data_IF_308556959356
#
_entry.id   IF_308556959356
#
_cell.length_a   1.000
_cell.length_b   1.000
_cell.length_c   1.000
_cell.angle_alpha   90.00
_cell.angle_beta   90.00
_cell.angle_gamma   90.00
#
_symmetry.space_group_name_H-M   'P 1'
#
loop_
_entity.id
_entity.type
_entity.pdbx_description
1 polymer ?
#
# COMPACT_ATOMS: atom_id res chain seq x y z
N UNK A 1 -53.25 -11.44 36.52
CA UNK A 1 -52.34 -10.92 35.33
C UNK A 1 -51.93 -9.70 35.70
N UNK A 2 -50.32 -9.68 34.98
CA UNK A 2 -49.27 -8.89 35.16
C UNK A 2 -48.30 -10.05 34.04
N UNK A 3 -47.76 -9.42 32.93
CA UNK A 3 -47.52 -10.12 32.09
C UNK A 3 -45.53 -10.41 31.42
N UNK A 4 -45.21 -9.60 32.68
CA UNK A 4 -43.73 -9.78 32.65
C UNK A 4 -43.29 -10.92 33.62
N UNK A 5 -43.84 -11.57 34.52
CA UNK A 5 -42.97 -12.30 35.78
C UNK A 5 -43.15 -14.10 35.27
N UNK A 6 -43.26 -14.23 34.34
CA UNK A 6 -43.11 -15.97 33.86
C UNK A 6 -42.20 -16.18 32.45
N UNK A 7 -40.64 -15.88 32.30
CA UNK A 7 -39.83 -15.99 31.71
C UNK A 7 -38.45 -15.84 32.16
N UNK A 8 -38.34 -16.36 33.60
CA UNK A 8 -37.45 -15.85 34.69
C UNK A 8 -36.70 -17.41 35.12
N UNK A 9 -37.20 -17.92 34.57
CA UNK A 9 -36.93 -19.81 35.19
C UNK A 9 -37.26 -20.40 33.80
N UNK A 10 -36.25 -20.63 32.63
CA UNK A 10 -35.93 -21.76 32.35
C UNK A 10 -35.01 -21.45 31.11
N UNK A 11 -33.78 -22.13 30.93
CA UNK A 11 -33.26 -22.11 30.35
C UNK A 11 -31.60 -21.55 31.38
N UNK A 12 -31.52 -21.57 32.37
CA UNK A 12 -30.09 -21.69 32.06
C UNK A 12 -29.19 -23.47 31.57
N UNK A 13 -29.10 -23.28 30.21
CA UNK A 13 -28.75 -24.75 29.54
C UNK A 13 -27.63 -23.85 28.21
N UNK A 14 -26.62 -23.59 28.81
CA UNK A 14 -25.29 -23.27 27.46
C UNK A 14 -25.29 -22.30 26.97
N UNK A 15 -25.31 -21.00 27.08
CA UNK A 15 -25.19 -19.92 26.10
C UNK A 15 -24.25 -19.22 26.55
N UNK A 16 -22.55 -19.26 26.09
CA UNK A 16 -21.93 -18.11 26.81
C UNK A 16 -22.15 -16.85 25.56
N UNK A 17 -22.49 -15.94 26.25
CA UNK A 17 -22.36 -14.79 25.71
C UNK A 17 -20.89 -14.37 25.62
N UNK A 18 -20.42 -14.20 24.52
CA UNK A 18 -19.27 -13.20 24.35
C UNK A 18 -18.99 -12.15 24.58
N UNK A 19 -18.30 -11.44 25.04
CA UNK A 19 -17.94 -10.27 25.62
C UNK A 19 -17.44 -9.46 24.25
N UNK A 20 -17.57 -8.37 23.31
CA UNK A 20 -17.36 -7.94 22.30
C UNK A 20 -16.58 -5.92 22.24
N UNK A 21 -15.51 -6.83 23.19
CA UNK A 21 -14.25 -5.61 23.86
C UNK A 21 -13.18 -5.49 22.58
N UNK A 22 -13.56 -6.13 21.49
CA UNK A 22 -12.10 -7.02 20.99
C UNK A 22 -12.18 -6.25 19.31
N UNK A 23 -13.34 -5.43 18.97
CA UNK A 23 -12.99 -4.85 17.44
C UNK A 23 -13.30 -3.44 17.47
N UNK A 24 -12.63 -2.65 17.08
CA UNK A 24 -12.64 -1.00 17.23
C UNK A 24 -12.91 -0.75 15.65
N UNK A 25 -14.48 0.02 15.23
CA UNK A 25 -14.15 0.42 14.18
C UNK A 25 -14.34 1.88 14.01
N UNK A 26 -13.20 1.78 12.96
CA UNK A 26 -12.81 3.24 12.27
C UNK A 26 -13.35 4.02 11.19
N UNK A 27 -13.73 5.09 11.26
CA UNK A 27 -14.36 5.18 9.93
C UNK A 27 -12.95 5.88 8.70
N UNK A 28 -13.49 5.62 7.38
CA UNK A 28 -12.35 5.30 6.57
C UNK A 28 -12.32 6.90 5.73
N UNK A 29 -11.81 7.61 6.71
CA UNK A 29 -11.30 8.96 6.03
C UNK A 29 -10.40 8.57 5.13
N UNK A 30 -10.17 9.47 3.83
CA UNK A 30 -9.66 9.16 3.04
C UNK A 30 -8.45 9.59 3.03
N UNK A 31 -7.71 8.46 2.36
CA UNK A 31 -6.17 8.36 2.81
C UNK A 31 -5.21 9.52 1.45
N UNK A 32 -5.60 10.66 1.62
CA UNK A 32 -5.32 11.52 0.33
C UNK A 32 -4.38 12.79 1.82
N UNK A 33 -4.47 12.15 3.24
CA UNK A 33 -4.46 12.93 4.16
C UNK A 33 -2.67 12.80 4.26
N UNK A 34 -1.76 11.84 3.96
CA UNK A 34 -0.78 11.63 4.13
C UNK A 34 0.09 11.96 2.95
N UNK A 35 -0.50 12.52 2.10
CA UNK A 35 0.73 13.42 0.20
C UNK A 35 0.32 14.97 1.09
N UNK A 36 -0.94 15.28 1.20
CA UNK A 36 -1.41 16.50 1.64
C UNK A 36 -0.38 17.46 2.80
N UNK A 37 0.35 16.57 4.21
CA UNK A 37 1.40 17.04 5.28
C UNK A 37 2.52 17.32 4.90
N UNK A 38 3.01 17.22 3.46
CA UNK A 38 4.46 17.73 3.07
C UNK A 38 4.00 18.97 2.54
N UNK A 39 2.89 19.33 1.26
CA UNK A 39 2.79 20.47 0.88
C UNK A 39 2.40 21.06 1.18
N UNK A 40 1.59 21.16 2.51
CA UNK A 40 1.21 22.29 3.35
C UNK A 40 2.01 23.38 3.77
N UNK A 41 3.27 22.75 3.99
CA UNK A 41 4.33 23.63 4.79
C UNK A 41 4.46 24.94 4.57
N UNK A 42 4.14 25.83 3.28
CA UNK A 42 4.31 26.81 2.78
C UNK A 42 3.22 27.92 2.31
N UNK A 43 2.19 27.14 2.99
CA UNK A 43 0.96 27.76 2.66
C UNK A 43 -0.57 28.32 3.87
N UNK A 44 -0.02 28.96 4.80
CA UNK A 44 -1.10 29.96 5.28
C UNK A 44 -1.62 28.94 6.17
N UNK A 45 -2.10 29.12 7.45
CA UNK A 45 -2.50 28.60 8.69
C UNK A 45 -4.34 28.60 8.49
N UNK A 46 -4.94 27.80 7.75
CA UNK A 46 -6.08 27.59 7.74
C UNK A 46 -6.46 26.06 8.70
N UNK A 47 -6.55 26.74 9.21
CA UNK A 47 -7.30 25.90 10.79
C UNK A 47 -8.32 24.95 9.98
N UNK A 48 -7.72 23.64 9.91
CA UNK A 48 -8.15 22.84 9.95
C UNK A 48 -9.99 22.73 10.99
N UNK A 49 -10.81 22.78 10.56
CA UNK A 49 -11.93 22.29 11.66
C UNK A 49 -11.81 21.21 11.71
N UNK A 50 -11.11 20.33 12.81
CA UNK A 50 -11.63 18.83 13.52
C UNK A 50 -13.01 19.10 13.13
N UNK A 51 -13.79 18.26 12.95
CA UNK A 51 -15.17 18.12 13.26
C UNK A 51 -15.32 17.08 14.38
N UNK A 52 -15.34 17.58 15.33
CA UNK A 52 -15.39 16.23 17.16
C UNK A 52 -17.02 16.35 16.85
N UNK A 53 -17.28 14.87 16.24
CA UNK A 53 -18.98 14.64 16.90
C UNK A 53 -19.75 14.04 15.84
N UNK A 54 -19.16 13.52 14.44
CA UNK A 54 -19.73 12.59 13.41
C UNK A 54 -19.45 11.11 14.06
N UNK A 55 -20.83 10.50 14.69
CA UNK A 55 -20.97 9.19 15.04
C UNK A 55 -21.98 8.38 14.25
N UNK A 56 -21.37 7.19 13.71
CA UNK A 56 -22.56 6.49 13.03
C UNK A 56 -23.20 5.19 13.46
N UNK A 57 -24.14 4.93 12.89
CA UNK A 57 -24.74 3.57 12.99
C UNK A 57 -24.26 2.95 11.99
N UNK A 58 -23.69 1.48 12.08
CA UNK A 58 -22.36 0.96 11.63
C UNK A 58 -23.45 -0.64 10.64
N UNK A 59 -24.15 -0.48 10.00
CA UNK A 59 -23.81 -2.41 9.40
C UNK A 59 -22.81 -2.83 9.50
N UNK A 60 -22.89 -3.61 10.28
CA UNK A 60 -21.83 -4.78 10.27
C UNK A 60 -22.25 -6.22 9.68
N UNK A 61 -21.17 -6.23 8.82
CA UNK A 61 -21.72 -8.26 8.62
C UNK A 61 -20.66 -8.94 9.06
N UNK A 62 -20.81 -9.79 9.77
CA UNK A 62 -19.51 -10.61 10.19
C UNK A 62 -19.77 -12.58 9.07
N UNK A 63 -18.95 -12.97 9.06
CA UNK A 63 -18.75 -14.18 8.19
C UNK A 63 -17.73 -15.36 9.03
N UNK A 64 -17.61 -16.43 8.14
CA UNK A 64 -16.34 -17.43 8.67
C UNK A 64 -15.46 -17.05 8.54
N UNK A 65 -14.52 -16.95 8.96
CA UNK A 65 -13.10 -16.45 8.52
C UNK A 65 -12.53 -16.81 7.43
N UNK A 66 -12.77 -17.95 7.05
CA UNK A 66 -12.27 -18.67 5.29
C UNK A 66 -13.58 -18.53 4.03
N UNK A 67 -14.56 -18.51 4.41
CA UNK A 67 -15.49 -18.37 3.38
C UNK A 67 -16.27 -16.61 3.80
N UNK A 68 -16.35 -15.83 2.94
CA UNK A 68 -16.94 -14.95 2.92
C UNK A 68 -18.53 -14.75 2.73
N UNK A 69 -19.04 -15.62 1.50
CA UNK A 69 -19.69 -16.29 1.57
C UNK A 69 -21.24 -16.84 2.93
N UNK A 70 -20.75 -17.31 3.47
CA UNK A 70 -21.15 -18.15 4.78
C UNK A 70 -21.34 -16.90 5.73
N UNK A 71 -22.11 -15.88 5.79
CA UNK A 71 -22.47 -15.13 6.82
C UNK A 71 -22.88 -15.89 8.01
N UNK A 72 -22.36 -15.51 9.44
CA UNK A 72 -22.88 -15.43 10.80
C UNK A 72 -23.70 -14.94 11.19
N UNK A 73 -23.27 -13.51 11.35
CA UNK A 73 -24.53 -12.47 11.63
C UNK A 73 -24.48 -11.31 10.56
N UNK A 74 -25.95 -10.76 10.41
CA UNK A 74 -25.93 -9.27 10.22
C UNK A 74 -26.33 -7.97 11.34
N UNK A 75 -25.78 -6.85 11.90
CA UNK A 75 -25.92 -6.27 13.39
C UNK A 75 -25.93 -5.05 12.27
N UNK A 76 -26.45 -3.86 13.12
CA UNK A 76 -26.36 -2.49 13.32
C UNK A 76 -25.57 -2.15 14.31
N UNK A 77 -24.19 -1.83 14.72
CA UNK A 77 -23.45 -1.49 15.61
C UNK A 77 -24.06 0.47 16.09
N UNK A 78 -24.26 0.69 17.09
CA UNK A 78 -24.83 2.18 16.73
C UNK A 78 -23.63 2.89 17.62
N UNK A 79 -23.78 4.57 17.24
CA UNK A 79 -23.23 5.12 17.83
C UNK A 79 -22.91 4.79 19.70
N UNK A 80 -20.94 5.59 20.00
CA UNK A 80 -21.23 5.48 21.47
C UNK A 80 -21.39 6.09 21.91
N UNK A 81 -22.75 7.47 21.46
CA UNK A 81 -23.20 8.42 22.62
C UNK A 81 -24.55 7.30 22.86
N UNK A 82 -25.05 6.52 21.64
CA UNK A 82 -26.12 5.59 22.21
C UNK A 82 -25.91 4.73 23.04
N UNK A 83 -24.70 3.67 23.12
CA UNK A 83 -24.42 3.08 23.80
C UNK A 83 -23.65 3.51 24.86
N UNK A 84 -23.69 4.52 25.48
CA UNK A 84 -23.27 4.96 26.55
C UNK A 84 -21.51 5.01 26.92
N UNK A 85 -21.17 4.39 26.09
CA UNK A 85 -19.54 3.92 25.76
C UNK A 85 -19.56 2.79 26.21
N UNK A 86 -20.26 2.02 26.24
CA UNK A 86 -20.62 0.86 26.23
C UNK A 86 -20.01 -0.31 25.37
N UNK A 87 -19.52 -1.16 25.50
CA UNK A 87 -18.70 -2.45 24.16
C UNK A 87 -20.27 -2.94 23.59
N UNK A 88 -20.95 -2.58 22.10
CA UNK A 88 -21.50 -3.75 21.59
C UNK A 88 -21.81 -4.80 21.32
N UNK A 89 -22.39 -5.93 21.99
CA UNK A 89 -22.49 -7.44 22.43
C UNK A 89 -23.22 -8.03 20.99
N UNK A 90 -22.07 -8.87 20.32
CA UNK A 90 -22.63 -9.12 19.46
C UNK A 90 -22.64 -11.06 19.23
N UNK A 91 -23.96 -11.92 19.99
CA UNK A 91 -23.89 -13.02 19.94
C UNK A 91 -23.64 -13.66 18.67
N UNK A 92 -22.57 -14.82 18.49
CA UNK A 92 -22.12 -15.72 17.16
C UNK A 92 -22.83 -17.02 17.62
N UNK A 93 -23.02 -17.28 16.73
CA UNK A 93 -23.80 -18.90 16.79
C UNK A 93 -22.59 -20.11 16.98
N UNK A 94 -22.49 -20.73 18.02
CA UNK A 94 -21.40 -21.42 18.08
C UNK A 94 -21.94 -23.05 17.60
N UNK A 95 -21.17 -23.61 16.42
CA UNK A 95 -21.46 -25.05 16.59
C UNK A 95 -20.31 -26.34 17.11
N UNK A 96 -20.65 -27.00 17.83
CA UNK A 96 -19.71 -27.90 18.68
C UNK A 96 -18.97 -27.25 19.68
N UNK A 97 -19.14 -26.11 20.44
CA UNK A 97 -18.53 -26.31 21.87
C UNK A 97 -16.96 -24.97 21.61
N UNK A 98 -16.38 -25.31 20.54
CA UNK A 98 -15.82 -24.50 19.56
C UNK A 98 -16.16 -22.99 19.46
N UNK A 99 -15.32 -21.74 19.99
CA UNK A 99 -15.44 -20.58 19.64
C UNK A 99 -15.34 -20.32 18.06
N UNK A 100 -16.12 -19.78 17.38
CA UNK A 100 -16.19 -19.55 15.76
C UNK A 100 -14.92 -18.61 15.51
N UNK A 101 -14.35 -19.07 14.45
CA UNK A 101 -13.16 -17.95 13.25
C UNK A 101 -13.91 -17.26 12.64
N UNK A 102 -14.14 -16.03 12.96
CA UNK A 102 -14.98 -14.81 12.19
C UNK A 102 -14.12 -13.99 11.79
N UNK A 103 -14.80 -13.27 10.36
CA UNK A 103 -14.16 -11.96 9.50
C UNK A 103 -15.72 -10.73 9.61
N UNK A 104 -14.63 -9.93 9.53
CA UNK A 104 -15.96 -8.69 9.77
C UNK A 104 -15.49 -7.87 8.19
N UNK A 105 -17.06 -7.39 7.75
CA UNK A 105 -16.88 -6.63 6.50
C UNK A 105 -16.19 -7.70 4.89
N UNK A 106 -17.18 -8.85 5.05
CA UNK A 106 -16.41 -9.58 4.02
C UNK A 106 -16.99 -8.39 2.89
N UNK A 107 -16.26 -8.81 1.66
CA UNK A 107 -16.06 -7.91 0.13
C UNK A 107 -15.90 -6.86 0.24
N UNK A 108 -15.64 -5.90 1.83
CA UNK A 108 -15.61 -4.39 2.02
C UNK A 108 -16.22 -3.63 1.49
N UNK A 109 -17.80 -4.06 2.05
CA UNK A 109 -19.02 -3.66 1.39
C UNK A 109 -19.12 -2.10 2.20
N UNK A 110 -18.66 -2.60 3.79
CA UNK A 110 -19.01 -1.31 4.57
C UNK A 110 -18.23 -0.12 4.81
N UNK A 111 -18.16 0.79 4.26
CA UNK A 111 -17.06 2.32 4.76
C UNK A 111 -16.65 2.17 5.87
N UNK A 112 -16.17 1.57 6.58
CA UNK A 112 -14.91 1.10 7.49
C UNK A 112 -14.22 0.36 7.92
N UNK A 113 -12.99 0.52 8.60
CA UNK A 113 -12.20 -0.69 8.73
C UNK A 113 -12.25 -1.37 9.72
N UNK A 114 -11.49 -2.71 10.33
CA UNK A 114 -11.73 -3.39 10.85
C UNK A 114 -10.42 -3.42 11.59
N UNK A 115 -10.55 -3.01 12.91
CA UNK A 115 -9.36 -3.30 13.86
C UNK A 115 -9.71 -5.17 14.47
N UNK A 116 -8.75 -5.92 14.00
CA UNK A 116 -8.80 -7.09 15.04
C UNK A 116 -7.75 -7.48 15.72
N UNK A 117 -8.50 -7.85 16.82
CA UNK A 117 -7.58 -8.65 18.12
C UNK A 117 -6.23 -9.57 17.93
N UNK A 118 -5.34 -9.59 18.86
CA UNK A 118 -4.55 -10.60 18.58
C UNK A 118 -4.84 -11.88 18.87
N UNK A 119 -5.89 -11.90 19.36
CA UNK A 119 -6.98 -13.46 19.29
C UNK A 119 -7.52 -14.17 18.43
N UNK A 120 -7.51 -12.99 17.08
CA UNK A 120 -8.85 -13.58 16.40
C UNK A 120 -7.58 -13.01 14.80
N UNK A 121 -6.78 -12.30 15.00
CA UNK A 121 -5.38 -12.38 13.91
C UNK A 121 -5.07 -13.48 13.22
N UNK A 122 -4.20 -14.48 14.18
CA UNK A 122 -3.79 -16.05 13.94
C UNK A 122 -4.97 -16.65 13.11
N UNK A 123 -6.22 -16.56 12.69
CA UNK A 123 -6.83 -17.37 12.24
C UNK A 123 -7.26 -16.47 10.87
N UNK A 124 -6.89 -15.31 10.75
CA UNK A 124 -7.05 -14.44 9.38
C UNK A 124 -5.62 -14.68 8.49
N UNK A 125 -4.76 -14.60 9.23
CA UNK A 125 -3.23 -15.30 8.86
C UNK A 125 -3.14 -16.48 8.14
N UNK A 126 -4.16 -17.54 9.01
CA UNK A 126 -3.81 -18.95 8.22
C UNK A 126 -5.01 -18.84 7.57
N UNK A 127 -6.01 -18.31 6.85
CA UNK A 127 -6.88 -18.38 6.10
C UNK A 127 -6.39 -17.42 4.59
N UNK A 128 -5.50 -16.36 5.12
CA UNK A 128 -4.72 -15.72 3.77
C UNK A 128 -3.93 -17.12 3.63
N UNK A 129 -2.84 -17.19 4.57
CA UNK A 129 -1.76 -17.88 3.95
C UNK A 129 -2.07 -19.52 3.49
N UNK A 130 -3.68 -19.72 3.39
CA UNK A 130 -4.45 -20.95 2.86
C UNK A 130 -4.62 -20.40 1.27
N UNK A 131 -4.43 -19.17 1.04
CA UNK A 131 -5.27 -18.24 -0.08
C UNK A 131 -6.43 -18.97 -0.25
N UNK A 132 -7.53 -18.75 1.42
CA UNK A 132 -8.98 -19.09 0.74
C UNK A 132 -9.83 -17.78 0.78
N UNK A 133 -9.34 -16.38 0.84
CA UNK A 133 -9.84 -15.40 0.47
C UNK A 133 -10.21 -14.85 -0.78
N UNK A 134 -11.06 -14.25 -0.83
CA UNK A 134 -11.63 -13.42 -2.23
C UNK A 134 -10.20 -11.78 -2.56
N UNK A 135 -9.72 -12.08 -3.34
CA UNK A 135 -8.60 -10.79 -3.75
C UNK A 135 -8.95 -9.44 -2.93
N UNK A 136 -10.50 -8.86 -2.73
CA UNK A 136 -11.36 -7.45 -2.50
C UNK A 136 -11.23 -7.83 -0.55
N UNK A 137 -11.55 -9.35 -0.15
CA UNK A 137 -10.84 -9.44 1.10
C UNK A 137 -9.61 -8.95 1.53
N UNK A 138 -8.72 -9.74 0.99
CA UNK A 138 -7.42 -9.67 1.05
C UNK A 138 -6.91 -8.56 0.70
N UNK A 139 -7.50 -7.52 -0.15
CA UNK A 139 -6.68 -5.99 0.06
C UNK A 139 -7.58 -5.25 1.29
N UNK A 140 -8.68 -5.68 1.60
CA UNK A 140 -9.18 -4.64 2.45
C UNK A 140 -8.53 -4.78 3.74
N UNK A 141 -8.27 -6.09 3.92
CA UNK A 141 -7.62 -6.55 5.52
C UNK A 141 -6.10 -6.05 5.24
N UNK A 142 -5.35 -5.61 4.25
CA UNK A 142 -3.79 -5.26 4.38
C UNK A 142 -4.34 -3.63 4.15
N UNK A 143 -5.02 -3.13 3.48
CA UNK A 143 -5.14 -1.85 3.48
C UNK A 143 -5.43 -0.97 5.35
N UNK A 144 -6.27 -1.93 5.67
CA UNK A 144 -7.12 -1.87 7.32
C UNK A 144 -6.09 -1.82 7.72
N UNK A 145 -4.66 -2.67 8.13
CA UNK A 145 -3.63 -3.20 8.98
C UNK A 145 -2.49 -2.27 8.86
N UNK A 146 -2.33 -1.93 7.42
CA UNK A 146 -1.40 -0.38 7.52
C UNK A 146 -2.18 1.51 8.19
N UNK A 147 -2.87 1.23 7.96
CA UNK A 147 -4.05 2.41 7.89
C UNK A 147 -3.92 2.39 9.81
N UNK A 148 -4.50 1.43 10.37
CA UNK A 148 -4.60 1.37 11.89
C UNK A 148 -3.20 1.87 12.46
N UNK A 149 -2.25 0.70 11.75
CA UNK A 149 -1.04 1.26 12.00
C UNK A 149 -0.02 2.49 12.35
N UNK A 150 -0.88 3.22 11.24
CA UNK A 150 -0.43 4.46 11.04
C UNK A 150 -0.99 5.36 11.54
N UNK A 151 -2.55 5.06 12.33
CA UNK A 151 -2.71 5.85 13.38
C UNK A 151 -2.48 5.37 14.79
N UNK A 152 -2.05 4.38 14.78
CA UNK A 152 -1.27 3.75 16.34
C UNK A 152 -2.33 2.78 17.35
N UNK A 153 -3.58 2.72 16.39
CA UNK A 153 -4.30 1.82 16.71
C UNK A 153 -3.89 0.12 16.90
N UNK A 154 -2.25 -0.09 16.43
CA UNK A 154 -1.72 -1.53 16.14
C UNK A 154 -0.57 -0.88 15.93
N UNK A 155 0.44 -2.07 16.21
CA UNK A 155 1.55 -1.72 16.04
C UNK A 155 2.35 -2.02 14.23
N UNK A 156 3.64 -0.97 14.05
CA UNK A 156 3.78 -1.40 12.71
C UNK A 156 4.29 -2.60 12.26
N UNK A 157 4.95 -3.44 13.39
CA UNK A 157 5.41 -4.55 13.14
C UNK A 157 4.01 -5.50 13.10
N UNK A 158 2.54 -5.78 13.74
CA UNK A 158 1.81 -6.22 13.40
C UNK A 158 1.43 -5.99 11.76
N UNK A 159 1.64 -4.69 11.60
CA UNK A 159 1.02 -5.09 9.76
C UNK A 159 2.32 -5.48 8.95
N UNK A 160 3.69 -5.16 8.70
CA UNK A 160 4.60 -5.89 8.71
C UNK A 160 4.45 -7.48 8.45
N UNK A 161 4.14 -7.99 9.83
CA UNK A 161 3.75 -9.56 9.78
C UNK A 161 2.49 -9.70 8.68
N UNK A 162 1.78 -9.44 9.06
CA UNK A 162 0.30 -9.47 8.10
C UNK A 162 0.72 -9.60 6.57
N UNK A 163 1.94 -8.27 6.43
CA UNK A 163 2.41 -8.10 5.05
C UNK A 163 3.22 -9.38 4.57
N UNK A 164 3.47 -10.14 5.40
CA UNK A 164 4.76 -11.07 4.92
C UNK A 164 3.74 -12.42 4.19
N UNK A 165 2.37 -12.40 4.95
CA UNK A 165 1.55 -13.44 4.55
C UNK A 165 1.09 -13.54 2.97
N UNK A 166 1.70 -12.29 2.41
CA UNK A 166 1.66 -12.10 1.02
C UNK A 166 2.27 -12.42 -0.06
N UNK A 167 3.08 -13.40 0.77
CA UNK A 167 4.26 -14.11 -0.40
C UNK A 167 3.48 -15.02 -1.36
N UNK A 168 4.24 -14.29 -2.94
CA UNK A 168 3.46 -15.15 -3.92
C UNK A 168 1.96 -14.72 -4.40
N UNK A 169 1.85 -13.29 -3.93
CA UNK A 169 0.67 -12.47 -4.41
C UNK A 169 0.57 -12.61 -5.61
N UNK A 170 -0.52 -12.26 -6.68
CA UNK A 170 -0.45 -12.44 -7.75
C UNK A 170 -1.54 -11.22 -7.89
N UNK A 171 -2.46 -10.88 -7.42
CA UNK A 171 -3.43 -9.30 -8.00
C UNK A 171 -2.41 -8.38 -7.72
N UNK A 172 -3.22 -7.86 -9.21
CA UNK A 172 -2.18 -6.32 -9.18
C UNK A 172 -2.39 -5.62 -8.17
N UNK A 173 -3.66 -5.17 -7.70
CA UNK A 173 -4.43 -4.47 -7.02
C UNK A 173 -3.82 -4.15 -5.44
N UNK A 174 -4.15 -5.46 -5.02
CA UNK A 174 -3.02 -5.74 -3.64
C UNK A 174 -1.56 -5.99 -3.81
N UNK A 175 -0.73 -5.85 -4.75
CA UNK A 175 0.81 -5.55 -5.12
C UNK A 175 0.97 -3.80 -5.56
N UNK A 176 -0.22 -3.38 -5.74
CA UNK A 176 -0.03 -2.00 -5.77
C UNK A 176 0.11 -1.33 -4.09
N UNK A 177 -1.14 -1.55 -3.43
CA UNK A 177 -1.15 -1.77 -1.67
C UNK A 177 -0.06 -1.93 -1.03
N UNK A 178 0.77 -3.03 -0.96
CA UNK A 178 1.72 -3.43 -0.86
C UNK A 178 3.23 -2.71 -1.08
N UNK A 179 3.25 -2.46 -2.52
CA UNK A 179 4.08 -1.59 -2.74
C UNK A 179 4.48 -0.22 -2.40
N UNK A 180 3.16 0.69 -2.15
CA UNK A 180 2.28 1.62 -1.70
C UNK A 180 2.84 1.97 -0.35
N UNK A 181 2.57 0.73 0.73
CA UNK A 181 2.58 1.18 2.35
C UNK A 181 4.21 1.11 2.41
N UNK A 182 5.16 0.08 1.66
CA UNK A 182 6.09 -0.37 1.72
C UNK A 182 7.16 0.61 1.63
N UNK A 183 6.89 1.84 0.16
CA UNK A 183 7.41 2.97 0.09
C UNK A 183 7.57 4.14 0.59
N UNK A 184 6.20 3.76 1.40
CA UNK A 184 5.99 5.06 2.57
C UNK A 184 6.93 4.99 3.42
N UNK A 185 7.21 3.59 4.00
CA UNK A 185 8.34 3.02 5.13
C UNK A 185 9.78 3.43 4.73
N UNK A 186 10.03 3.35 3.62
CA UNK A 186 11.22 3.65 3.20
C UNK A 186 11.05 4.37 2.60
N UNK A 187 10.65 5.72 2.82
CA UNK A 187 10.78 6.97 2.46
C UNK A 187 10.93 7.46 4.18
N UNK A 188 10.58 6.98 5.32
CA UNK A 188 10.81 7.48 6.46
C UNK A 188 11.85 6.85 7.01
N UNK A 189 12.35 5.85 6.60
CA UNK A 189 13.43 4.92 7.33
C UNK A 189 14.89 5.76 6.62
N UNK A 190 14.80 6.26 4.98
CA UNK A 190 15.56 7.14 4.34
C UNK A 190 15.66 8.80 5.42
N UNK A 191 14.69 9.27 5.17
CA UNK A 191 14.40 10.30 6.07
C UNK A 191 15.15 10.42 7.52
N UNK A 192 14.66 9.10 8.68
CA UNK A 192 15.12 8.90 9.77
C UNK A 192 16.79 8.68 9.66
N UNK A 193 17.37 8.49 8.69
CA UNK A 193 19.05 7.56 8.50
C UNK A 193 19.62 9.18 7.79
N UNK A 194 19.21 10.06 7.34
CA UNK A 194 19.30 11.36 6.95
C UNK A 194 20.21 12.37 7.82
N UNK A 195 21.77 12.39 7.47
CA UNK A 195 22.18 13.06 8.21
C UNK A 195 22.45 14.17 7.54
N UNK A 196 22.28 15.81 7.95
CA UNK A 196 22.32 17.02 7.31
C UNK A 196 24.13 16.98 7.35
N UNK A 197 24.22 16.93 6.01
CA UNK A 197 25.16 17.06 5.47
C UNK A 197 25.62 18.75 4.64
N UNK A 198 26.71 19.21 4.22
CA UNK A 198 26.63 20.04 3.05
C UNK A 198 27.04 19.79 2.45
N UNK A 199 27.67 18.20 2.25
CA UNK A 199 27.94 17.41 1.30
C UNK A 199 26.72 16.13 0.56
N UNK A 200 26.41 15.92 -0.90
CA UNK A 200 25.96 14.77 -0.82
C UNK A 200 26.66 14.04 -0.71
N UNK A 201 26.04 13.13 0.63
CA UNK A 201 26.32 11.78 1.11
C UNK A 201 25.27 10.77 1.16
N UNK A 202 25.87 9.65 0.53
CA UNK A 202 24.69 8.42 0.10
C UNK A 202 25.21 7.73 1.32
N UNK A 203 25.05 7.17 2.72
CA UNK A 203 25.10 6.15 3.91
C UNK A 203 25.06 4.99 3.03
N UNK A 204 25.48 4.09 3.90
CA UNK A 204 25.07 2.74 3.49
C UNK A 204 23.78 2.55 4.51
N UNK A 205 22.96 1.64 3.91
CA UNK A 205 21.85 0.96 3.94
C UNK A 205 21.85 1.01 5.36
N UNK A 206 20.56 1.59 6.03
CA UNK A 206 20.54 0.86 7.52
C UNK A 206 19.71 -0.60 7.89
N UNK A 207 19.89 -1.29 9.19
CA UNK A 207 19.53 -2.61 9.22
C UNK A 207 18.07 -2.48 8.53
N UNK A 208 17.61 -1.79 9.09
CA UNK A 208 16.08 -1.30 8.96
C UNK A 208 15.68 -1.34 7.42
N UNK A 209 16.27 -0.27 6.79
CA UNK A 209 16.43 -0.54 5.11
C UNK A 209 16.84 -1.96 4.39
N UNK A 210 18.06 -2.70 4.46
CA UNK A 210 18.17 -3.81 4.57
C UNK A 210 16.92 -4.73 4.88
N UNK A 211 16.48 -5.13 5.75
CA UNK A 211 15.20 -5.73 6.28
C UNK A 211 14.33 -5.57 5.55
N UNK A 212 13.83 -4.58 5.53
CA UNK A 212 12.96 -4.15 4.28
C UNK A 212 12.80 -4.01 3.07
N UNK A 213 13.90 -3.99 2.68
CA UNK A 213 14.59 -4.95 0.78
C UNK A 213 14.56 -6.42 1.35
N UNK A 214 14.76 -7.43 2.25
CA UNK A 214 14.67 -8.58 2.23
C UNK A 214 13.21 -9.00 2.17
N UNK A 215 12.22 -8.28 2.87
CA UNK A 215 10.86 -8.14 3.03
C UNK A 215 10.14 -8.36 1.77
N UNK A 216 10.87 -7.17 0.90
CA UNK A 216 10.40 -6.92 -0.51
C UNK A 216 10.70 -8.46 -1.22
N UNK A 217 11.97 -8.55 -1.15
CA UNK A 217 11.99 -9.56 -1.98
C UNK A 217 11.59 -11.03 -1.91
N UNK A 218 11.46 -11.01 -0.45
CA UNK A 218 11.00 -12.24 -0.14
C UNK A 218 9.39 -12.57 -0.51
N UNK A 219 8.52 -11.55 -0.75
CA UNK A 219 7.02 -11.31 -1.06
C UNK A 219 7.15 -11.42 -2.37
N UNK A 220 8.01 -10.59 -3.22
CA UNK A 220 7.87 -11.07 -4.71
C UNK A 220 9.43 -11.87 -5.19
N UNK A 221 9.62 -12.36 -4.19
CA UNK A 221 10.33 -13.87 -4.25
C UNK A 221 9.76 -14.54 -6.19
N UNK A 222 8.34 -15.12 -6.27
CA UNK A 222 8.32 -15.76 -7.32
C UNK A 222 8.20 -14.92 -8.39
N UNK A 223 8.18 -14.10 -8.57
CA UNK A 223 8.47 -13.21 -9.65
C UNK A 223 10.12 -12.41 -9.99
N UNK A 224 10.37 -12.09 -8.53
CA UNK A 224 11.89 -11.85 -8.56
C UNK A 224 13.14 -12.80 -9.21
N UNK A 225 12.63 -13.70 -8.68
CA UNK A 225 13.45 -14.89 -8.97
C UNK A 225 13.62 -15.20 -10.71
N UNK A 226 12.24 -15.08 -11.35
CA UNK A 226 12.29 -14.73 -12.65
C UNK A 226 13.01 -13.50 -13.21
N UNK A 227 12.90 -12.44 -12.79
CA UNK A 227 13.71 -11.31 -13.17
C UNK A 227 14.99 -10.87 -12.80
N UNK A 228 15.48 -11.71 -11.73
CA UNK A 228 17.04 -11.65 -11.91
C UNK A 228 18.22 -12.70 -12.33
N UNK A 229 17.26 -13.56 -13.16
CA UNK A 229 17.72 -14.45 -14.14
C UNK A 229 18.05 -14.19 -15.20
N UNK A 230 19.46 -14.38 -15.46
CA UNK A 230 20.37 -14.09 -16.06
C UNK A 230 20.15 -14.15 -17.45
N UNK A 231 18.91 -14.55 -17.61
CA UNK A 231 17.74 -14.75 -19.31
C UNK A 231 17.58 -13.49 -19.18
N UNK A 232 16.78 -13.35 -18.09
CA UNK A 232 15.79 -12.10 -18.21
C UNK A 232 16.68 -10.40 -18.25
N UNK A 233 18.05 -10.80 -17.98
CA UNK A 233 19.15 -9.40 -17.68
C UNK A 233 19.51 -9.53 -18.91
N UNK A 234 19.75 -10.77 -19.38
CA UNK A 234 20.05 -10.52 -21.22
C UNK A 234 19.00 -10.44 -22.35
N UNK A 235 17.87 -10.50 -21.81
CA UNK A 235 17.01 -9.86 -22.68
C UNK A 235 16.79 -8.32 -22.51
N UNK A 236 16.78 -8.23 -21.79
CA UNK A 236 16.28 -6.68 -21.68
C UNK A 236 17.89 -6.15 -22.26
N UNK A 237 18.87 -6.05 -21.91
CA UNK A 237 20.01 -5.59 -22.41
C UNK A 237 19.93 -5.99 -24.65
N UNK A 238 19.13 -6.65 -24.68
CA UNK A 238 19.05 -7.52 -26.10
C UNK A 238 18.03 -6.79 -26.63
N UNK A 239 16.84 -6.85 -25.99
CA UNK A 239 15.58 -5.46 -26.19
C UNK A 239 16.16 -3.81 -26.47
N UNK A 240 17.05 -3.66 -25.01
CA UNK A 240 17.95 -2.11 -25.44
C UNK A 240 18.73 -1.90 -26.79
N UNK A 241 19.40 -2.64 -27.08
CA UNK A 241 20.24 -2.92 -28.16
C UNK A 241 19.46 -2.85 -29.34
N UNK A 242 18.58 -3.43 -29.43
CA UNK A 242 17.95 -3.22 -30.90
C UNK A 242 17.40 -2.10 -30.51
N UNK A 243 16.67 -1.48 -29.15
CA UNK A 243 16.08 0.11 -29.51
C UNK A 243 17.01 0.95 -29.78
N UNK A 244 17.45 0.73 -28.95
CA UNK A 244 19.20 2.04 -29.44
C UNK A 244 19.36 1.86 -30.40
N UNK A 245 19.80 0.88 -31.78
CA UNK A 245 19.98 1.06 -32.79
C UNK A 245 18.27 1.66 -33.33
N UNK A 246 17.93 1.08 -33.22
CA UNK A 246 16.44 2.22 -34.06
C UNK A 246 16.61 3.42 -33.85
N UNK A 247 16.27 3.59 -32.63
CA UNK A 247 16.24 5.09 -32.52
C UNK A 247 17.49 5.97 -32.73
N UNK A 248 18.81 5.22 -32.63
CA UNK A 248 19.77 6.32 -32.21
C UNK A 248 20.75 6.34 -33.43
N UNK A 249 20.65 5.01 -34.12
CA UNK A 249 21.53 4.84 -35.04
C UNK A 249 20.81 4.96 -36.45
N UNK A 250 19.83 4.33 -36.86
CA UNK A 250 19.28 4.40 -37.78
C UNK A 250 17.96 5.91 -38.09
N UNK A 251 18.08 6.72 -37.48
CA UNK A 251 17.29 8.15 -37.49
C UNK A 251 17.37 8.75 -39.08
N UNK A 252 18.08 8.14 -39.81
CA UNK A 252 17.78 8.35 -41.51
C UNK A 252 16.95 8.12 -42.46
N UNK A 253 15.62 7.58 -41.47
CA UNK A 253 14.99 7.50 -42.26
C UNK A 253 14.07 6.06 -43.06
N UNK A 254 14.42 4.62 -42.41
CA UNK A 254 13.71 3.48 -43.13
C UNK A 254 12.98 3.45 -41.17
N UNK A 255 11.39 3.55 -41.92
CA UNK A 255 10.19 2.72 -40.89
C UNK A 255 10.61 1.82 -40.01
N UNK A 256 11.18 2.37 -38.56
CA UNK A 256 11.53 1.11 -38.15
C UNK A 256 10.33 -0.16 -37.67
N UNK A 257 10.90 -1.06 -37.58
CA UNK A 257 10.12 -2.33 -37.40
C UNK A 257 9.04 -2.10 -36.00
N UNK A 258 8.53 -2.20 -35.63
CA UNK A 258 7.37 -2.29 -34.54
C UNK A 258 8.71 -2.88 -33.33
N UNK A 259 8.67 -4.19 -33.71
CA UNK A 259 9.46 -5.35 -32.78
C UNK A 259 10.40 -4.56 -32.62
N UNK A 260 11.40 -3.82 -32.57
CA UNK A 260 12.55 -3.09 -32.30
C UNK A 260 12.21 -2.07 -31.32
N UNK A 261 10.82 -1.70 -31.24
CA UNK A 261 10.78 -0.69 -30.01
C UNK A 261 10.14 -0.77 -29.01
N UNK A 262 10.65 -0.55 -28.15
CA UNK A 262 10.58 -1.13 -26.36
C UNK A 262 9.27 -0.52 -26.38
N UNK A 263 7.99 -1.30 -26.25
CA UNK A 263 6.87 -1.12 -25.62
C UNK A 263 7.16 0.11 -24.65
N UNK A 264 6.12 1.14 -23.96
CA UNK A 264 6.31 2.55 -23.50
C UNK A 264 5.76 2.15 -22.25
N UNK A 265 5.21 0.90 -21.44
CA UNK A 265 5.27 0.57 -20.60
C UNK A 265 6.50 -0.40 -20.26
N UNK A 266 7.39 -0.82 -20.96
CA UNK A 266 8.32 -1.61 -20.47
C UNK A 266 9.77 -0.48 -20.34
N UNK A 267 9.28 0.93 -21.21
CA UNK A 267 10.59 0.91 -21.07
C UNK A 267 11.73 1.60 -19.27
N UNK A 268 10.56 1.66 -18.70
CA UNK A 268 11.24 2.43 -17.30
C UNK A 268 11.86 1.10 -16.71
N UNK A 269 11.04 -0.39 -16.68
CA UNK A 269 11.59 -1.64 -16.50
C UNK A 269 12.98 -1.56 -17.36
N UNK A 270 13.29 -1.82 -18.32
CA UNK A 270 14.38 -2.37 -19.34
C UNK A 270 15.54 -1.42 -19.13
N UNK A 271 15.25 0.11 -19.32
CA UNK A 271 16.41 1.16 -18.86
C UNK A 271 16.91 1.14 -17.65
N UNK A 272 15.64 1.00 -16.36
CA UNK A 272 16.48 0.36 -14.84
C UNK A 272 17.30 -0.81 -14.82
N UNK A 273 17.03 -1.53 -15.42
CA UNK A 273 17.59 -3.00 -15.23
C UNK A 273 19.24 -2.96 -15.88
N UNK A 274 18.85 -2.35 -17.34
CA UNK A 274 20.50 -1.85 -18.15
C UNK A 274 21.11 -1.21 -17.51
N UNK A 275 20.97 -0.04 -17.05
CA UNK A 275 21.40 0.99 -15.87
C UNK A 275 21.73 0.25 -14.79
N UNK A 276 21.35 -0.28 -14.29
CA UNK A 276 21.77 -1.51 -12.60
C UNK A 276 22.93 -2.21 -13.10
N UNK A 277 22.95 -2.79 -14.03
CA UNK A 277 23.76 -4.03 -14.56
C UNK A 277 24.69 -3.60 -15.52
N UNK A 278 24.89 -2.41 -16.78
CA UNK A 278 25.01 -1.91 -17.45
C UNK A 278 26.59 -1.27 -16.94
N UNK A 279 27.74 -0.82 -17.91
CA UNK A 279 28.68 -0.24 -17.36
C UNK A 279 28.69 1.37 -17.94
N UNK A 280 29.66 2.18 -18.29
CA UNK A 280 29.51 3.58 -18.81
C UNK A 280 29.09 3.72 -20.28
N UNK A 281 29.31 2.37 -20.90
CA UNK A 281 28.82 2.81 -22.47
C UNK A 281 27.58 2.54 -22.35
N UNK A 282 26.84 1.17 -21.56
CA UNK A 282 25.28 1.37 -21.56
C UNK A 282 24.50 2.81 -20.71
N UNK A 283 25.31 3.38 -20.22
CA UNK A 283 24.81 5.11 -19.32
C UNK A 283 25.08 5.78 -20.62
N UNK A 284 25.82 5.83 -21.61
CA UNK A 284 26.49 6.80 -22.48
C UNK A 284 25.32 6.37 -23.72
N UNK A 285 25.02 5.48 -23.79
CA UNK A 285 23.47 4.92 -25.03
C UNK A 285 22.12 5.38 -24.40
N UNK A 286 22.05 5.52 -22.83
CA UNK A 286 20.93 5.59 -22.90
C UNK A 286 21.04 7.61 -22.50
N UNK A 287 21.86 7.98 -22.47
CA UNK A 287 22.12 9.55 -22.63
C UNK A 287 21.70 9.96 -24.10
N UNK A 288 22.50 9.59 -24.83
CA UNK A 288 21.95 9.75 -26.06
C UNK A 288 20.55 9.26 -26.83
N UNK A 289 19.83 7.90 -25.99
CA UNK A 289 18.59 8.13 -26.52
C UNK A 289 17.56 9.01 -25.76
N UNK A 290 18.21 9.42 -24.78
CA UNK A 290 17.69 10.35 -23.60
C UNK A 290 17.28 11.94 -24.50
N UNK A 291 18.63 12.38 -25.44
CA UNK A 291 18.66 13.67 -26.49
C UNK A 291 18.23 13.90 -27.36
N UNK A 292 18.20 12.39 -27.86
CA UNK A 292 18.34 12.06 -29.32
C UNK A 292 16.53 12.21 -29.80
N UNK A 293 15.93 11.90 -28.60
CA UNK A 293 14.23 11.51 -28.45
C UNK A 293 13.87 13.28 -28.83
N UNK A 294 13.36 13.54 -29.74
CA UNK A 294 12.46 14.54 -29.53
C UNK A 294 11.54 13.94 -29.14
N UNK A 295 10.83 14.20 -28.07
CA UNK A 295 9.69 13.86 -27.25
C UNK A 295 9.16 15.84 -27.63
N UNK A 296 8.50 15.97 -28.44
CA UNK A 296 7.51 17.57 -28.77
C UNK A 296 6.56 17.45 -27.29
N UNK A 297 7.45 18.33 -26.33
CA UNK A 297 6.85 18.62 -25.24
C UNK A 297 5.68 19.74 -26.16
N UNK A 298 4.50 19.38 -26.21
CA UNK A 298 3.31 20.13 -26.39
C UNK A 298 3.23 21.29 -25.57
N UNK A 299 3.61 22.63 -26.14
CA UNK A 299 3.91 23.82 -25.90
C UNK A 299 2.82 24.54 -24.54
N UNK A 300 2.61 23.87 -23.60
CA UNK A 300 2.12 24.47 -23.07
C UNK A 300 2.64 24.51 -21.26
N UNK A 301 4.20 24.49 -21.19
CA UNK A 301 4.56 24.36 -19.96
C UNK A 301 6.26 25.28 -20.50
N UNK A 302 6.21 26.08 -21.76
CA UNK A 302 8.04 26.89 -22.15
C UNK A 302 7.23 28.37 -21.90
N UNK A 303 6.68 28.27 -20.75
CA UNK A 303 7.05 30.09 -20.60
C UNK A 303 7.74 30.12 -18.97
N UNK A 304 9.08 29.25 -18.21
CA UNK A 304 9.50 29.54 -17.79
C UNK A 304 11.11 29.65 -17.63
N UNK A 305 11.19 29.63 -19.09
CA UNK A 305 12.26 29.37 -19.42
C UNK A 305 13.31 30.53 -21.12
N UNK A 306 12.52 31.79 -20.46
CA UNK A 306 12.88 32.63 -21.58
C UNK A 306 12.97 34.03 -21.00
N UNK A 307 14.25 34.07 -20.44
CA UNK A 307 14.82 35.55 -20.41
C UNK A 307 16.27 35.61 -19.99
N UNK A 308 17.00 35.91 -20.64
CA UNK A 308 18.72 35.67 -20.39
C UNK A 308 18.71 37.02 -19.73
N UNK A 309 18.91 37.16 -18.84
CA UNK A 309 19.69 38.52 -18.21
C UNK A 309 21.08 38.64 -18.89
N UNK A 310 21.12 39.97 -19.20
CA UNK A 310 22.15 40.19 -20.07
C UNK A 310 23.88 40.67 -19.20
N UNK A 311 24.61 40.32 -20.01
CA UNK A 311 25.87 40.24 -19.23
C UNK A 311 26.26 41.73 -17.97
N UNK A 312 26.17 41.78 -16.84
CA UNK A 312 26.49 43.40 -16.53
C UNK A 312 27.99 42.75 -15.79
N UNK A 313 29.18 44.02 -15.54
CA UNK A 313 30.20 44.14 -15.43
C UNK A 313 30.68 43.66 -14.12
N UNK A 314 32.37 42.58 -14.17
CA UNK A 314 32.50 42.46 -12.91
C UNK A 314 32.90 43.65 -12.42
N UNK A 315 32.61 43.92 -11.09
CA UNK A 315 33.06 45.17 -9.72
C UNK A 315 33.47 44.22 -9.01
N UNK A 316 35.16 43.72 -8.79
CA UNK A 316 36.19 43.59 -8.01
C UNK A 316 35.67 44.51 -6.46
N UNK A 317 35.42 44.07 -5.70
CA UNK A 317 35.49 44.79 -4.14
C UNK A 317 36.07 43.92 -3.27
N UNK A 318 37.64 44.19 -2.77
CA UNK A 318 38.41 43.50 -1.78
C UNK A 318 37.77 43.88 -0.99
#
# INVERSE_FOLDING_TARGET
MDQLSLVAEHCAVSGRTFTFKFAEILGQDIDLTARETLETWHTVPTSIKRYSGSEWYVPVTICDVADSNKVLVRTVIPPRSVSKDLPTMVAIPCSGGTPPKVRLNPNAVGFYRVNYSDELLPSILDALGQHKLSALDRLSILSDQFALARAGHCSLTSALTLASSFTGETDYAIWCELRSQLNYIRGLLQEASYTSCDKLCFPPPTPAEEGLSDLVLHLAAPTFNKLGSEKVVQEAFAMFARHYKAVAEDATGDAHKPEDIIPADLRVAIYSTVLRHGGEEEFNRLLCVSTSCHFVWSPVSANFARNPLPPGPCVCIG
#
